data_IF_734488266292
#
_entry.id   IF_734488266292
#
_cell.length_a   1.000
_cell.length_b   1.000
_cell.length_c   1.000
_cell.angle_alpha   90.00
_cell.angle_beta   90.00
_cell.angle_gamma   90.00
#
_symmetry.space_group_name_H-M   'P 1'
#
loop_
_entity.id
_entity.type
_entity.pdbx_description
1 polymer ?
#
# COMPACT_ATOMS: atom_id res chain seq x y z
N UNK A 1 -0.09 19.00 -49.14
CA UNK A 1 -1.25 19.68 -47.86
C UNK A 1 0.35 20.59 -47.16
N UNK A 2 0.59 21.69 -47.03
CA UNK A 2 1.85 22.31 -46.11
C UNK A 2 1.34 22.59 -44.53
N UNK A 3 1.47 21.45 -43.91
CA UNK A 3 0.70 21.53 -42.01
C UNK A 3 2.16 22.95 -41.42
N UNK A 4 1.05 23.98 -41.19
CA UNK A 4 1.61 24.93 -40.99
C UNK A 4 1.81 24.87 -39.72
N UNK A 5 3.01 25.47 -39.24
CA UNK A 5 3.57 25.47 -37.54
C UNK A 5 2.67 25.72 -36.68
N UNK A 6 1.61 26.22 -37.11
CA UNK A 6 0.10 26.63 -36.08
C UNK A 6 -0.54 25.47 -35.66
N UNK A 7 -1.07 24.67 -36.76
CA UNK A 7 -1.28 23.36 -36.64
C UNK A 7 -0.48 21.91 -35.32
N UNK A 8 0.90 22.12 -35.53
CA UNK A 8 1.13 21.36 -34.75
C UNK A 8 1.46 22.03 -33.48
N UNK A 9 1.98 22.73 -33.35
CA UNK A 9 1.49 23.62 -31.84
C UNK A 9 0.83 23.53 -31.14
N UNK A 10 -0.65 23.13 -32.03
CA UNK A 10 -1.96 23.07 -31.30
C UNK A 10 -2.49 21.05 -31.19
N UNK A 11 -1.66 20.59 -31.62
CA UNK A 11 -1.49 18.84 -31.52
C UNK A 11 -0.90 18.77 -30.19
N UNK A 12 0.18 19.34 -30.15
CA UNK A 12 1.04 19.34 -28.97
C UNK A 12 0.12 19.45 -27.71
N UNK A 13 -0.03 21.17 -27.85
CA UNK A 13 -1.03 21.82 -27.00
C UNK A 13 -2.36 20.27 -26.69
N UNK A 14 -3.09 20.02 -27.19
CA UNK A 14 -3.89 18.98 -27.25
C UNK A 14 -3.46 17.70 -26.55
N UNK A 15 -2.70 17.02 -26.83
CA UNK A 15 -1.38 15.82 -26.28
C UNK A 15 -1.35 16.37 -24.92
N UNK A 16 -0.50 17.52 -24.22
CA UNK A 16 -0.48 17.80 -23.37
C UNK A 16 -1.63 18.34 -22.47
N UNK A 17 -2.70 18.36 -23.15
CA UNK A 17 -3.38 19.20 -21.89
C UNK A 17 -4.32 17.69 -21.83
N UNK A 18 -4.33 16.19 -22.60
CA UNK A 18 -4.98 15.09 -22.51
C UNK A 18 -3.79 14.25 -21.10
N UNK A 19 -2.82 14.61 -21.23
CA UNK A 19 -1.84 14.10 -19.94
C UNK A 19 -2.29 14.93 -18.89
N UNK A 20 -2.95 15.70 -18.87
CA UNK A 20 -3.28 16.58 -17.23
C UNK A 20 -3.75 15.98 -16.82
N UNK A 21 -5.03 15.31 -17.66
CA UNK A 21 -6.11 14.96 -16.82
C UNK A 21 -6.73 13.54 -16.60
N UNK A 22 -5.05 12.61 -16.30
CA UNK A 22 -4.96 11.35 -15.66
C UNK A 22 -4.96 11.75 -14.38
N UNK A 23 -5.75 11.91 -13.62
CA UNK A 23 -6.42 11.36 -12.10
C UNK A 23 -6.38 10.32 -12.13
N UNK A 24 -5.32 9.31 -11.37
CA UNK A 24 -4.91 8.09 -10.96
C UNK A 24 -6.56 7.74 -10.14
N UNK A 25 -7.62 7.79 -10.81
CA UNK A 25 -8.47 6.70 -9.96
C UNK A 25 -8.66 5.88 -9.91
N UNK A 26 -7.43 5.49 -8.90
CA UNK A 26 -6.86 4.40 -8.70
C UNK A 26 -7.78 3.24 -8.04
N UNK A 27 -9.33 3.88 -7.98
CA UNK A 27 -9.97 3.18 -6.89
C UNK A 27 -11.39 3.39 -7.32
N UNK A 28 -11.34 2.16 -8.44
CA UNK A 28 -13.06 1.84 -8.89
C UNK A 28 -13.17 0.76 -7.73
N UNK A 29 -14.67 1.25 -7.11
CA UNK A 29 -14.93 0.15 -5.94
C UNK A 29 -15.34 -0.98 -6.98
N UNK A 30 -15.98 -1.19 -8.02
CA UNK A 30 -16.70 -2.11 -9.20
C UNK A 30 -15.57 -3.27 -9.43
N UNK A 31 -14.32 -1.95 -9.66
CA UNK A 31 -13.03 -3.15 -10.40
C UNK A 31 -12.40 -4.02 -9.19
N UNK A 32 -12.45 -3.13 -8.09
CA UNK A 32 -11.66 -3.81 -6.72
C UNK A 32 -12.66 -4.80 -6.61
N UNK A 33 -14.27 -4.99 -6.04
CA UNK A 33 -14.83 -6.42 -6.36
C UNK A 33 -14.64 -7.58 -7.00
N UNK A 34 -14.55 -6.68 -8.79
CA UNK A 34 -13.95 -8.02 -9.54
C UNK A 34 -12.87 -8.60 -9.75
N UNK A 35 -11.87 -7.87 -8.91
CA UNK A 35 -10.39 -8.84 -8.52
C UNK A 35 -10.45 -9.59 -7.46
N UNK A 36 -11.59 -9.31 -6.41
CA UNK A 36 -11.63 -10.47 -5.40
C UNK A 36 -12.14 -11.29 -5.79
N UNK A 37 -13.26 -11.15 -6.40
CA UNK A 37 -13.92 -12.45 -7.02
C UNK A 37 -12.95 -12.88 -7.98
N UNK A 38 -12.10 -12.51 -8.72
CA UNK A 38 -11.19 -13.30 -9.81
C UNK A 38 -10.62 -14.41 -8.72
N UNK A 39 -9.43 -13.40 -7.58
CA UNK A 39 -9.07 -14.19 -6.51
C UNK A 39 -9.86 -15.50 -6.03
N UNK A 40 -10.59 -14.89 -5.65
CA UNK A 40 -11.59 -15.99 -5.03
C UNK A 40 -11.91 -17.20 -5.42
N UNK A 41 -11.71 -16.75 -7.01
CA UNK A 41 -12.48 -18.30 -7.86
C UNK A 41 -11.12 -18.86 -8.07
N UNK A 42 -9.48 -18.04 -8.34
CA UNK A 42 -8.94 -18.79 -8.37
C UNK A 42 -8.55 -19.65 -7.05
N UNK A 43 -8.26 -19.15 -6.00
CA UNK A 43 -8.10 -19.82 -5.00
C UNK A 43 -8.98 -21.19 -4.60
N UNK A 44 -10.22 -20.94 -4.96
CA UNK A 44 -10.98 -21.84 -4.34
C UNK A 44 -11.12 -22.97 -5.84
N UNK A 45 -10.48 -22.68 -6.88
CA UNK A 45 -10.96 -23.66 -7.80
C UNK A 45 -9.52 -23.73 -8.81
N UNK A 46 -8.79 -22.83 -8.73
CA UNK A 46 -7.32 -23.32 -9.09
C UNK A 46 -6.52 -23.75 -8.43
N UNK A 47 -6.27 -24.11 -7.17
CA UNK A 47 -5.28 -24.60 -6.57
C UNK A 47 -5.27 -25.89 -6.49
N UNK A 48 -3.98 -26.43 -6.33
CA UNK A 48 -4.28 -28.12 -6.38
C UNK A 48 -4.64 -29.30 -5.22
N UNK A 49 -4.66 -28.36 -4.17
CA UNK A 49 -5.92 -29.50 -2.88
C UNK A 49 -6.33 -27.71 -2.59
N UNK A 50 -7.79 -28.81 -2.34
CA UNK A 50 -8.88 -27.61 -1.67
C UNK A 50 -8.10 -26.62 -0.48
N UNK A 51 -8.04 -25.55 -0.84
CA UNK A 51 -7.35 -24.75 0.47
C UNK A 51 -8.93 -24.16 1.32
N UNK A 52 -8.52 -24.21 2.42
CA UNK A 52 -10.55 -23.89 3.36
C UNK A 52 -9.82 -22.39 3.84
N UNK A 53 -10.69 -21.40 3.39
CA UNK A 53 -10.35 -20.00 3.84
C UNK A 53 -11.10 -19.78 5.09
N UNK A 54 -10.06 -19.73 6.10
CA UNK A 54 -10.94 -19.68 7.74
C UNK A 54 -9.72 -18.72 8.04
N UNK A 55 -9.65 -18.84 9.16
CA UNK A 55 -9.20 -17.69 10.76
C UNK A 55 -7.54 -18.05 10.02
N UNK A 56 -7.11 -19.74 9.94
CA UNK A 56 -5.73 -19.60 9.91
C UNK A 56 -5.26 -19.29 8.26
N UNK A 57 -5.91 -19.01 7.26
CA UNK A 57 -5.52 -18.07 6.72
C UNK A 57 -5.29 -16.67 6.62
N UNK A 58 -6.80 -16.35 7.43
CA UNK A 58 -6.47 -14.87 7.51
C UNK A 58 -5.37 -14.49 8.41
N UNK A 59 -5.14 -15.43 9.50
CA UNK A 59 -3.84 -14.79 10.04
C UNK A 59 -2.58 -14.75 8.68
N UNK A 60 -2.83 -15.58 8.21
CA UNK A 60 -1.43 -15.54 7.24
C UNK A 60 -1.10 -14.79 6.59
N UNK A 61 -2.62 -14.19 5.83
CA UNK A 61 -3.02 -13.13 5.01
C UNK A 61 -2.41 -11.72 5.62
N UNK A 62 -2.72 -11.60 6.84
CA UNK A 62 -2.24 -10.67 7.76
C UNK A 62 -0.93 -10.75 7.79
N UNK A 63 -0.34 -11.23 8.14
CA UNK A 63 1.24 -11.35 9.15
C UNK A 63 2.27 -10.88 7.49
N UNK A 64 2.19 -11.88 6.57
CA UNK A 64 2.42 -11.96 5.42
C UNK A 64 2.39 -10.38 4.62
N UNK A 65 0.94 -9.28 4.74
CA UNK A 65 0.79 -8.35 4.00
C UNK A 65 1.43 -7.49 4.82
N UNK A 66 1.40 -7.31 6.34
CA UNK A 66 1.61 -6.10 6.91
C UNK A 66 3.82 -6.40 7.26
N UNK A 67 4.37 -7.49 6.80
CA UNK A 67 5.83 -8.04 6.46
C UNK A 67 6.48 -7.42 4.86
N UNK A 68 5.17 -7.87 3.98
CA UNK A 68 5.43 -7.13 2.75
C UNK A 68 5.37 -5.19 2.78
N UNK A 69 4.30 -4.98 3.65
CA UNK A 69 4.29 -3.52 3.30
C UNK A 69 5.78 -2.91 4.17
N UNK A 70 5.75 -3.14 5.56
CA UNK A 70 7.12 -2.96 6.24
C UNK A 70 8.07 -3.42 7.12
N UNK A 71 8.27 -4.70 6.17
CA UNK A 71 9.08 -5.47 6.27
C UNK A 71 10.71 -5.19 7.53
N UNK A 72 10.96 -3.60 7.55
CA UNK A 72 12.05 -3.33 8.70
C UNK A 72 11.40 -2.19 9.73
N UNK A 73 9.78 -2.57 9.53
CA UNK A 73 9.52 -2.03 10.92
C UNK A 73 9.18 -0.35 10.77
N UNK A 74 9.63 0.18 10.03
CA UNK A 74 10.08 1.60 9.84
C UNK A 74 8.93 2.72 9.86
N UNK A 75 8.35 2.52 9.03
CA UNK A 75 6.56 3.09 8.67
C UNK A 75 5.92 3.49 10.16
N UNK A 76 4.90 1.99 10.24
CA UNK A 76 3.47 1.74 11.44
C UNK A 76 4.30 1.75 12.69
N UNK A 77 3.78 2.62 13.29
CA UNK A 77 3.41 2.62 14.94
C UNK A 77 2.92 1.39 15.18
N UNK A 78 3.21 1.06 16.74
CA UNK A 78 3.03 0.46 17.38
C UNK A 78 1.09 0.47 17.92
N UNK A 79 0.85 1.84 17.53
CA UNK A 79 -0.37 2.08 17.69
C UNK A 79 -1.47 1.62 16.66
N UNK A 80 -1.37 1.87 15.44
CA UNK A 80 -1.08 1.20 14.33
C UNK A 80 -1.37 -0.27 13.62
N UNK A 81 -0.52 -1.04 14.28
CA UNK A 81 -0.57 -2.38 14.47
C UNK A 81 -1.42 -3.14 15.70
N UNK A 82 -1.96 -2.43 16.57
CA UNK A 82 -3.11 -2.38 17.47
C UNK A 82 -4.70 -1.85 16.83
N UNK A 83 -4.48 -1.33 15.75
CA UNK A 83 -5.75 -0.92 15.12
C UNK A 83 -5.84 -2.51 14.06
N UNK A 84 -4.73 -3.01 13.59
CA UNK A 84 -5.23 -3.63 12.28
C UNK A 84 -5.22 -5.38 12.51
N UNK A 85 -4.85 -5.40 14.34
CA UNK A 85 -5.09 -6.52 14.94
C UNK A 85 -6.25 -6.75 14.93
N UNK A 86 -7.19 -6.18 14.97
CA UNK A 86 -8.71 -6.44 15.28
C UNK A 86 -8.95 -7.08 14.04
N UNK A 87 -8.51 -6.84 12.36
CA UNK A 87 -9.15 -7.60 11.56
C UNK A 87 -8.25 -9.01 11.25
N UNK A 88 -7.18 -9.66 12.45
CA UNK A 88 -5.99 -10.50 12.06
C UNK A 88 -6.81 -11.84 11.75
N UNK A 89 -8.21 -11.99 12.38
CA UNK A 89 -9.07 -13.21 11.54
C UNK A 89 -10.28 -13.20 11.64
N UNK A 90 -10.51 -12.18 10.61
CA UNK A 90 -11.35 -11.26 9.47
C UNK A 90 -11.37 -11.24 7.70
N UNK A 91 -10.05 -11.22 7.65
CA UNK A 91 -9.67 -11.13 6.59
C UNK A 91 -10.21 -12.27 5.60
N UNK A 92 -10.28 -13.45 5.75
CA UNK A 92 -11.19 -14.66 5.45
C UNK A 92 -12.98 -13.93 5.15
N UNK A 93 -13.78 -13.49 6.19
CA UNK A 93 -14.77 -13.01 5.71
C UNK A 93 -14.59 -12.01 4.72
N UNK A 94 -13.99 -11.42 5.14
CA UNK A 94 -13.91 -9.98 4.23
C UNK A 94 -13.80 -10.58 2.80
N UNK A 95 -12.62 -11.72 2.56
CA UNK A 95 -12.77 -11.65 1.18
C UNK A 95 -14.01 -12.39 0.66
N UNK A 96 -14.93 -13.47 1.38
CA UNK A 96 -16.04 -13.81 0.98
C UNK A 96 -16.87 -12.93 0.71
N UNK A 97 -17.53 -11.49 1.75
CA UNK A 97 -18.19 -10.48 1.37
C UNK A 97 -17.71 -9.48 0.45
N UNK A 98 -16.64 -9.83 -0.13
CA UNK A 98 -15.90 -9.11 -0.61
C UNK A 98 -15.56 -7.37 0.00
N UNK A 99 -15.57 -7.43 1.29
CA UNK A 99 -15.13 -6.25 1.79
C UNK A 99 -13.34 -5.69 1.75
N UNK A 100 -13.30 -4.91 1.55
CA UNK A 100 -11.59 -4.41 1.53
C UNK A 100 -11.80 -3.37 2.75
N UNK A 101 -11.99 -3.39 3.56
CA UNK A 101 -12.17 -2.21 5.00
C UNK A 101 -11.02 -2.53 5.53
N UNK A 102 -9.88 -4.24 5.85
CA UNK A 102 -8.92 -3.92 6.26
C UNK A 102 -7.57 -3.34 5.24
N UNK A 103 -8.10 -3.72 3.82
CA UNK A 103 -6.88 -2.84 2.85
C UNK A 103 -6.96 -1.39 3.11
N UNK A 104 -8.13 -0.82 2.63
CA UNK A 104 -8.28 0.51 2.91
C UNK A 104 -7.52 1.27 3.72
N UNK A 105 -7.53 0.53 5.50
CA UNK A 105 -7.15 1.44 6.64
C UNK A 105 -5.98 1.20 6.60
N UNK A 106 -5.05 0.07 5.95
CA UNK A 106 -3.80 -0.02 6.02
C UNK A 106 -3.53 0.63 4.73
N UNK A 107 -3.82 0.87 4.05
CA UNK A 107 -3.22 1.84 2.57
C UNK A 107 -3.44 3.18 2.87
N UNK A 108 -4.53 3.90 3.70
CA UNK A 108 -4.55 5.13 4.12
C UNK A 108 -3.85 5.29 5.31
N UNK A 109 -3.32 4.30 6.17
CA UNK A 109 -2.34 4.56 6.98
C UNK A 109 -0.86 4.62 6.81
N UNK A 110 -0.70 3.73 5.89
CA UNK A 110 0.85 3.78 4.71
C UNK A 110 0.70 4.98 4.64
N UNK A 111 -0.09 5.61 3.48
CA UNK A 111 -0.03 6.72 3.28
C UNK A 111 0.46 8.13 4.16
N UNK A 112 -0.35 7.84 4.71
CA UNK A 112 -0.02 9.37 6.18
C UNK A 112 1.39 9.26 6.79
N UNK A 113 2.07 7.42 7.33
CA UNK A 113 3.03 7.27 7.65
C UNK A 113 3.78 7.92 6.51
N UNK A 114 4.30 7.72 5.38
CA UNK A 114 5.29 7.79 4.52
C UNK A 114 5.03 9.15 4.30
N UNK A 115 3.90 10.46 3.97
CA UNK A 115 4.05 11.54 4.58
C UNK A 115 4.62 12.44 5.26
N UNK A 116 4.42 11.73 6.92
CA UNK A 116 5.03 12.25 8.49
C UNK A 116 6.55 11.45 7.81
N UNK A 117 7.11 10.66 7.64
CA UNK A 117 8.47 10.41 7.15
C UNK A 117 8.95 11.71 6.54
N UNK A 118 8.08 11.89 5.48
CA UNK A 118 8.91 12.89 3.76
C UNK A 118 9.00 14.34 4.94
N UNK A 119 8.09 14.60 5.88
CA UNK A 119 8.29 15.76 6.37
C UNK A 119 9.21 15.45 7.65
N UNK A 120 9.53 14.99 8.22
CA UNK A 120 10.55 14.36 9.03
C UNK A 120 12.00 14.61 8.42
N UNK A 121 12.35 13.78 7.61
CA UNK A 121 13.28 14.18 6.79
C UNK A 121 13.81 15.59 6.19
N UNK A 122 13.11 16.10 5.82
CA UNK A 122 12.74 17.47 5.53
C UNK A 122 14.00 18.16 6.48
N UNK A 123 12.81 18.11 7.76
CA UNK A 123 13.35 19.18 9.21
C UNK A 123 14.71 18.58 9.30
N UNK A 124 15.27 17.03 9.19
CA UNK A 124 16.37 16.23 9.96
C UNK A 124 17.12 17.25 8.80
N UNK A 125 17.30 17.13 7.97
CA UNK A 125 18.46 17.63 6.53
C UNK A 125 18.78 19.26 6.59
N UNK A 126 17.89 19.55 7.15
CA UNK A 126 17.97 20.85 6.86
C UNK A 126 18.69 21.22 8.31
N UNK A 127 18.93 20.18 9.28
CA UNK A 127 19.76 20.60 10.67
C UNK A 127 21.35 20.48 10.34
N UNK A 128 22.09 20.67 10.84
CA UNK A 128 23.65 20.04 10.88
C UNK A 128 23.59 19.02 11.68
N UNK A 129 24.13 17.37 11.52
CA UNK A 129 24.34 16.89 11.97
C UNK A 129 25.88 16.80 13.18
N UNK A 130 25.55 16.46 14.10
CA UNK A 130 26.41 16.30 15.43
C UNK A 130 26.88 14.45 15.46
N UNK A 131 27.75 14.56 14.80
CA UNK A 131 28.67 13.44 15.02
C UNK A 131 29.98 12.90 16.11
N UNK A 132 30.08 13.92 16.89
CA UNK A 132 30.41 13.57 18.33
C UNK A 132 30.36 12.63 19.19
N UNK A 133 28.75 12.38 19.41
CA UNK A 133 27.90 11.04 20.08
C UNK A 133 28.52 10.26 20.08
N UNK A 134 28.64 9.14 20.58
CA UNK A 134 28.96 8.01 20.49
C UNK A 134 27.23 6.72 20.45
N UNK A 135 26.59 6.92 19.59
CA UNK A 135 24.94 6.35 19.19
C UNK A 135 25.72 4.77 18.68
N UNK A 136 25.19 3.75 19.26
CA UNK A 136 24.96 2.71 18.88
C UNK A 136 23.48 2.14 18.15
N UNK A 137 23.86 1.41 17.29
CA UNK A 137 22.38 1.20 16.10
C UNK A 137 22.02 -0.28 16.16
N UNK A 138 20.99 -0.51 16.72
CA UNK A 138 20.52 -1.88 16.55
C UNK A 138 20.28 -2.25 15.14
N UNK A 139 21.10 -3.10 14.79
CA UNK A 139 20.75 -3.81 13.35
C UNK A 139 19.97 -4.95 13.08
N UNK A 140 19.57 -5.52 14.32
CA UNK A 140 18.97 -6.75 14.70
C UNK A 140 17.33 -6.50 13.94
N UNK A 141 16.87 -6.21 12.47
CA UNK A 141 15.61 -6.07 12.01
C UNK A 141 14.56 -7.06 12.19
N UNK A 142 15.04 -8.61 12.53
CA UNK A 142 14.35 -9.50 13.01
C UNK A 142 13.07 -9.65 13.83
N UNK A 143 14.35 -9.04 14.91
CA UNK A 143 13.58 -8.94 16.64
C UNK A 143 12.93 -8.03 16.66
N UNK A 144 13.55 -6.71 15.90
CA UNK A 144 12.57 -5.31 16.49
C UNK A 144 10.89 -5.43 16.48
N UNK A 145 10.65 -4.49 17.38
CA UNK A 145 9.15 -4.07 17.66
C UNK A 145 8.50 -3.29 16.78
N UNK A 146 7.62 -3.13 16.59
CA UNK A 146 6.98 -1.88 15.91
C UNK A 146 7.00 -0.71 17.00
#
# INVERSE_FOLDING_TARGET
>A
MKFNFLHIVAIVAIILLGFSFSEDKFSDPNKEKLLIEVVKYVVEKGHYSTLDINDDISEKIYNTYLEQLDAQKRFFLQSDIRQFEKYKLKLDDQLKDQDLTFFNLVYETSRKRINEVKNYYEEIMNNSFDFSSNEDINLDFENKSY
#
